data_IF_174908740637
#
_entry.id   IF_174908740637
#
_cell.length_a   1.000
_cell.length_b   1.000
_cell.length_c   1.000
_cell.angle_alpha   90.00
_cell.angle_beta   90.00
_cell.angle_gamma   90.00
#
_symmetry.space_group_name_H-M   'P 1'
#
loop_
_entity.id
_entity.type
_entity.pdbx_description
1 polymer ?
#
# COMPACT_ATOMS: atom_id res chain seq x y z
N UNK A 1 13.62 8.39 0.09
CA UNK A 1 12.59 6.91 -0.05
C UNK A 1 13.86 6.18 -0.82
N UNK A 2 13.83 5.21 -0.28
CA UNK A 2 14.82 4.03 -1.15
C UNK A 2 14.14 3.38 -2.04
N UNK A 3 13.27 2.73 -1.98
CA UNK A 3 12.39 1.82 -2.54
C UNK A 3 11.05 2.36 -2.74
N UNK A 4 10.31 2.08 -3.37
CA UNK A 4 8.47 1.79 -3.79
C UNK A 4 8.21 0.39 -4.03
N UNK A 5 7.11 -0.05 -3.81
CA UNK A 5 6.39 -1.31 -3.66
C UNK A 5 5.44 -0.72 -4.37
N UNK A 6 4.73 -1.52 -5.19
CA UNK A 6 3.45 -1.24 -5.89
C UNK A 6 2.55 -2.97 -5.33
N UNK A 7 1.95 -2.22 -4.25
CA UNK A 7 0.89 -3.28 -3.79
C UNK A 7 -0.98 -2.67 -4.25
N UNK A 8 -0.72 -2.47 -5.43
CA UNK A 8 -2.23 -2.50 -6.20
C UNK A 8 -3.20 -3.47 -6.67
N UNK A 9 -4.30 -3.71 -6.83
CA UNK A 9 -5.02 -4.32 -7.24
C UNK A 9 -6.50 -4.58 -6.24
N UNK A 10 -6.80 -5.99 -6.53
CA UNK A 10 -8.08 -6.00 -5.98
C UNK A 10 -7.89 -7.44 -4.43
N UNK A 11 -8.93 -6.73 -3.17
CA UNK A 11 -8.66 -7.56 -2.32
C UNK A 11 -9.37 -8.38 -2.32
N UNK A 12 -9.67 -9.49 -1.20
CA UNK A 12 -11.06 -10.75 -1.15
C UNK A 12 -10.60 -11.38 0.33
N UNK A 13 -11.89 -12.23 0.63
CA UNK A 13 -12.03 -12.83 1.73
C UNK A 13 -11.11 -13.76 2.57
N UNK A 14 -10.30 -14.23 1.46
CA UNK A 14 -9.27 -15.19 2.25
C UNK A 14 -8.77 -14.94 3.18
N UNK A 15 -7.53 -15.46 4.25
CA UNK A 15 -7.28 -14.99 5.25
C UNK A 15 -5.49 -15.26 5.08
N UNK A 16 -4.91 -15.91 3.83
CA UNK A 16 -4.01 -15.23 3.35
C UNK A 16 -4.16 -13.93 2.89
N UNK A 17 -5.17 -13.38 2.60
CA UNK A 17 -4.26 -12.12 2.10
C UNK A 17 -3.76 -11.03 3.98
N UNK A 18 -4.13 -11.42 4.79
CA UNK A 18 -3.42 -10.88 5.92
C UNK A 18 -2.30 -10.62 5.47
N UNK A 19 -1.31 -11.38 4.97
CA UNK A 19 -0.04 -11.23 4.57
C UNK A 19 0.44 -9.74 3.67
N UNK A 20 -0.52 -9.13 3.13
CA UNK A 20 -0.34 -7.78 3.04
C UNK A 20 -0.39 -6.89 4.04
N UNK A 21 -1.29 -6.82 4.88
CA UNK A 21 -1.30 -6.28 6.07
C UNK A 21 0.41 -6.02 6.74
N UNK A 22 0.77 -7.41 7.08
CA UNK A 22 1.85 -8.19 7.83
C UNK A 22 2.87 -7.17 6.91
N UNK A 23 2.88 -7.71 5.68
CA UNK A 23 3.86 -7.36 4.59
C UNK A 23 4.40 -5.53 4.49
N UNK A 24 3.23 -4.49 4.86
CA UNK A 24 2.93 -3.28 5.44
C UNK A 24 3.78 -2.90 5.92
N UNK A 25 3.55 -3.49 7.50
CA UNK A 25 4.01 -3.03 8.98
C UNK A 25 5.34 -3.73 8.71
N UNK A 26 5.97 -4.97 8.17
CA UNK A 26 7.37 -4.73 8.32
C UNK A 26 8.48 -4.23 7.17
N UNK A 27 7.86 -3.72 6.64
CA UNK A 27 8.55 -2.67 5.40
C UNK A 27 9.09 -1.28 6.10
N UNK A 28 10.23 -1.66 5.43
CA UNK A 28 11.73 -0.12 6.09
C UNK A 28 10.84 0.99 6.21
N UNK A 29 11.17 2.14 7.24
CA UNK A 29 10.37 3.48 7.25
C UNK A 29 10.79 4.40 6.38
N UNK A 30 11.81 3.96 5.17
CA UNK A 30 12.26 4.61 4.17
C UNK A 30 12.00 4.26 3.20
N UNK A 31 10.95 3.56 3.11
CA UNK A 31 10.08 3.07 1.92
C UNK A 31 8.34 3.73 1.66
N UNK A 32 8.33 3.28 0.14
CA UNK A 32 6.79 3.88 -0.18
C UNK A 32 5.80 3.21 -1.05
N UNK A 33 4.83 2.44 -0.36
CA UNK A 33 4.00 1.92 -1.09
C UNK A 33 2.77 2.54 -1.95
N UNK A 34 2.97 2.15 -3.30
CA UNK A 34 2.23 3.02 -4.49
C UNK A 34 0.73 1.57 -4.88
N UNK A 35 -0.29 1.99 -4.69
CA UNK A 35 -1.56 1.27 -4.66
C UNK A 35 -3.05 1.78 -5.45
N UNK A 36 -3.71 1.19 -5.59
CA UNK A 36 -4.62 1.38 -6.85
C UNK A 36 -5.70 0.10 -6.63
N UNK A 37 -6.99 0.51 -6.81
CA UNK A 37 -7.73 -0.70 -6.38
C UNK A 37 -7.77 -0.83 -4.95
N UNK A 38 -9.05 -2.20 -4.62
CA UNK A 38 -9.48 -2.05 -3.57
C UNK A 38 -8.64 -3.41 -2.53
N UNK A 39 -7.45 -3.41 -2.89
CA UNK A 39 -6.42 -4.01 -2.23
C UNK A 39 -5.80 -2.99 -1.27
N UNK A 40 -5.78 -1.67 -1.17
CA UNK A 40 -5.65 -0.39 -0.87
C UNK A 40 -6.29 -0.76 1.19
N UNK A 41 -7.04 -1.55 0.98
CA UNK A 41 -7.62 -1.63 2.32
C UNK A 41 -7.32 -2.31 3.35
N UNK A 42 -6.23 -3.65 2.81
CA UNK A 42 -4.88 -4.01 3.93
C UNK A 42 -4.18 -3.32 4.11
N UNK A 43 -4.03 -2.13 4.17
CA UNK A 43 -2.71 -1.17 5.13
C UNK A 43 -3.30 -0.05 5.20
N UNK A 44 -4.25 0.79 3.54
CA UNK A 44 -4.96 2.00 3.50
C UNK A 44 -4.55 3.08 5.73
N UNK A 45 -5.39 2.32 6.03
CA UNK A 45 -5.78 2.55 7.53
C UNK A 45 -4.70 2.29 8.92
N UNK A 46 -2.84 2.01 8.16
CA UNK A 46 -2.13 1.88 9.31
C UNK A 46 -1.63 3.03 9.65
N UNK A 47 -0.93 3.20 10.73
CA UNK A 47 -0.39 4.54 10.95
C UNK A 47 1.02 4.08 9.81
N UNK A 48 1.44 4.60 8.94
CA UNK A 48 2.76 4.02 8.59
C UNK A 48 3.53 5.62 8.25
N UNK A 49 3.20 6.75 8.58
CA UNK A 49 3.53 7.42 8.60
C UNK A 49 3.75 8.48 7.05
N UNK A 50 4.86 9.07 7.17
CA UNK A 50 5.22 10.09 6.16
C UNK A 50 6.62 9.58 5.81
N UNK A 51 7.65 10.41 4.89
CA UNK A 51 9.01 10.39 4.31
C UNK A 51 8.96 12.01 4.10
N UNK A 52 9.83 12.80 4.95
CA UNK A 52 9.70 14.21 4.71
C UNK A 52 8.42 15.00 4.04
N UNK A 53 7.20 14.78 4.61
CA UNK A 53 6.01 15.20 4.11
C UNK A 53 5.22 14.29 2.78
N UNK A 54 5.98 13.36 2.43
CA UNK A 54 5.10 12.67 1.82
C UNK A 54 4.85 11.01 2.04
N UNK A 55 3.28 11.45 1.88
CA UNK A 55 2.90 9.65 3.18
C UNK A 55 3.41 8.91 2.09
N UNK A 56 3.43 7.31 3.13
CA UNK A 56 4.11 6.41 3.18
C UNK A 56 3.17 5.02 1.89
N UNK A 57 1.82 5.70 1.84
CA UNK A 57 0.77 5.36 1.28
C UNK A 57 0.30 6.00 -0.02
N UNK A 58 0.72 5.91 -1.29
CA UNK A 58 0.38 6.56 -1.70
C UNK A 58 -0.67 5.93 -2.86
N UNK A 59 -1.89 6.71 -2.98
CA UNK A 59 -3.09 6.25 -3.47
C UNK A 59 -3.82 6.22 -4.69
N UNK A 60 -3.13 6.08 -5.72
CA UNK A 60 -3.78 6.50 -7.07
C UNK A 60 -5.15 6.13 -7.39
N UNK A 61 -6.05 5.43 -6.89
CA UNK A 61 -7.35 5.91 -6.76
C UNK A 61 -7.88 3.63 -6.90
N UNK A 62 -8.88 3.89 -8.00
CA UNK A 62 -9.50 2.79 -8.49
C UNK A 62 -8.34 1.96 -9.60
N UNK A 63 -8.96 0.64 -9.54
CA UNK A 63 -8.17 -0.36 -10.10
C UNK A 63 -7.67 -0.01 -11.57
N UNK A 64 -8.37 1.35 -12.49
CA UNK A 64 -8.19 1.31 -13.37
C UNK A 64 -7.30 2.39 -13.52
N UNK A 65 -7.04 3.08 -12.68
CA UNK A 65 -5.79 4.15 -12.07
C UNK A 65 -4.59 3.45 -11.51
N UNK A 66 -4.49 2.05 -12.12
CA UNK A 66 -3.12 1.17 -12.15
C UNK A 66 -2.56 1.84 -13.22
N UNK A 67 -2.81 2.44 -14.31
CA UNK A 67 -1.77 3.11 -15.57
C UNK A 67 -1.03 4.38 -15.02
N UNK A 68 -1.53 5.22 -13.59
CA UNK A 68 -0.78 6.24 -13.46
C UNK A 68 0.54 5.77 -12.77
#
# INVERSE_FOLDING_TARGET
>A
IRKFFVMAGCDGRMKSREYYTEFAEALPKDTVILTAGCAKYRYNKLPLGDIGGIPRVLDAGQCNDSYS
#
